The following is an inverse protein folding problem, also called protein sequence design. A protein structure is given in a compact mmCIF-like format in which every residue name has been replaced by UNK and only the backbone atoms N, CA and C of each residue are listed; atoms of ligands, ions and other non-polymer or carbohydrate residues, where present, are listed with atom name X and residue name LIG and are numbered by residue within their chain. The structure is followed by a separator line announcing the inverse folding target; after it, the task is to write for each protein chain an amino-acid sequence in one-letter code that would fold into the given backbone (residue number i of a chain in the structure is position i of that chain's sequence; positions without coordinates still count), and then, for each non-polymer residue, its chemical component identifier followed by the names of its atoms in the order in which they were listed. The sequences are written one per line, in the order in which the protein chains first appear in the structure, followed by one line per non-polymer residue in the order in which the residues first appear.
data_IF_851546386449
#
_entry.id   IF_851546386449
#
_cell.length_a   1.000
_cell.length_b   1.000
_cell.length_c   1.000
_cell.angle_alpha   90.00
_cell.angle_beta   90.00
_cell.angle_gamma   90.00
#
_symmetry.space_group_name_H-M   'P 1'
#
loop_
_entity.id
_entity.type
_entity.pdbx_description
1 polymer ?
#
# COMPACT_ATOMS: atom_id res chain seq x y z
N UNK A 1 12.87 0.58 2.21
CA UNK A 1 11.42 0.87 2.24
C UNK A 1 10.63 0.34 1.56
N UNK A 2 9.42 -0.48 2.02
CA UNK A 2 8.44 -1.25 0.94
C UNK A 2 7.27 -0.50 1.29
N UNK A 3 6.28 -0.36 0.40
CA UNK A 3 5.07 -0.17 -0.32
C UNK A 3 4.63 -1.05 -0.92
N UNK A 4 3.14 -0.83 0.04
CA UNK A 4 2.09 -2.21 -0.56
C UNK A 4 0.79 -1.30 -1.05
N UNK A 5 0.26 -1.31 -2.34
CA UNK A 5 -1.27 -1.19 -2.66
C UNK A 5 -2.16 -2.26 -2.10
N UNK A 6 -3.22 -1.92 -1.30
CA UNK A 6 -4.55 -2.73 -0.81
C UNK A 6 -5.59 -2.51 -1.31
N UNK A 7 -6.74 -2.81 -2.21
CA UNK A 7 -7.66 -2.54 -2.42
C UNK A 7 -8.87 -2.47 -1.35
N UNK A 8 -8.27 -3.07 -0.21
CA UNK A 8 -9.45 -3.01 1.21
C UNK A 8 -8.57 -3.52 2.49
N UNK A 9 -8.94 -2.94 3.53
CA UNK A 9 -8.77 -2.91 4.90
C UNK A 9 -7.91 -3.98 5.12
N UNK A 10 -8.87 -5.26 4.86
CA UNK A 10 -8.77 -6.29 5.55
C UNK A 10 -7.20 -7.11 4.58
N UNK A 11 -7.06 -6.34 3.65
CA UNK A 11 -5.45 -6.67 2.28
C UNK A 11 -4.58 -5.51 2.98
N UNK A 12 -4.92 -4.72 3.25
CA UNK A 12 -3.81 -3.66 4.35
C UNK A 12 -3.17 -4.28 5.36
N UNK A 13 -4.53 -5.08 6.33
CA UNK A 13 -4.07 -5.51 7.74
C UNK A 13 -3.04 -6.62 7.12
N UNK A 14 -3.23 -7.59 6.39
CA UNK A 14 -2.69 -9.00 5.63
C UNK A 14 -1.07 -8.05 5.69
N UNK A 15 -0.98 -7.16 4.51
CA UNK A 15 0.12 -7.02 4.12
C UNK A 15 1.08 -6.32 5.29
N UNK A 16 0.46 -5.19 6.37
CA UNK A 16 1.05 -5.68 7.58
C UNK A 16 1.58 -6.46 8.22
N UNK A 17 0.89 -7.61 8.58
CA UNK A 17 1.30 -9.14 9.14
C UNK A 17 2.31 -9.40 8.50
N UNK A 18 2.58 -9.50 6.74
CA UNK A 18 3.71 -9.76 5.75
C UNK A 18 4.65 -9.45 6.63
N UNK A 19 4.77 -7.96 6.33
CA UNK A 19 5.85 -6.73 6.90
C UNK A 19 6.68 -6.99 8.14
N UNK A 20 5.72 -7.49 9.19
CA UNK A 20 6.51 -7.69 10.72
C UNK A 20 6.64 -9.22 10.50
N UNK A 21 6.10 -10.23 9.80
CA UNK A 21 7.17 -11.29 9.50
C UNK A 21 8.26 -11.18 8.61
N UNK A 22 8.74 -10.56 7.43
CA UNK A 22 9.99 -10.36 6.80
C UNK A 22 10.75 -9.06 7.95
N UNK A 23 10.09 -9.11 9.34
CA UNK A 23 11.13 -8.48 10.22
C UNK A 23 11.05 -6.82 10.45
N UNK A 24 10.35 -6.55 9.47
CA UNK A 24 9.90 -4.90 9.82
C UNK A 24 9.00 -4.99 11.20
N UNK A 25 9.98 -3.73 12.05
CA UNK A 25 9.13 -3.29 13.37
C UNK A 25 7.91 -2.72 13.02
N UNK A 26 6.99 -3.06 13.92
CA UNK A 26 5.36 -2.65 13.96
C UNK A 26 5.14 -1.35 14.30
N UNK A 27 6.05 -0.96 14.63
CA UNK A 27 6.06 0.61 15.05
C UNK A 27 6.52 1.58 13.33
N UNK A 28 7.29 0.39 12.88
CA UNK A 28 7.40 1.61 11.44
C UNK A 28 6.61 1.49 10.54
N UNK A 29 5.65 0.60 10.72
CA UNK A 29 4.56 -0.12 9.16
C UNK A 29 3.52 0.78 9.73
N UNK A 30 3.33 2.02 8.73
CA UNK A 30 1.93 2.45 8.33
C UNK A 30 0.92 2.03 7.62
N UNK A 31 -0.14 2.23 7.68
CA UNK A 31 -1.58 1.71 7.12
C UNK A 31 -2.77 2.57 7.01
N UNK A 32 -2.81 3.71 5.73
CA UNK A 32 -3.37 4.50 5.40
C UNK A 32 -4.03 4.54 4.60
N UNK A 33 -5.99 5.00 4.94
CA UNK A 33 -6.73 4.76 3.32
C UNK A 33 -6.57 5.82 2.84
N UNK A 34 -6.21 6.10 1.56
CA UNK A 34 -6.34 7.02 -0.03
C UNK A 34 -7.77 7.25 -0.40
N UNK A 35 -8.20 8.23 0.02
CA UNK A 35 -9.54 8.67 -1.09
C UNK A 35 -8.75 8.62 -1.99
N UNK A 36 -8.09 9.35 -2.95
CA UNK A 36 -7.60 9.88 -4.16
C UNK A 36 -6.26 8.66 -4.54
N UNK A 37 -6.13 8.32 -5.31
CA UNK A 37 -4.61 7.52 -5.52
C UNK A 37 -4.13 8.24 -6.64
N UNK A 38 -3.74 9.21 -7.29
CA UNK A 38 -3.11 9.84 -8.13
C UNK A 38 -1.64 8.57 -8.78
N UNK A 39 -1.91 7.35 -9.73
CA UNK A 39 -1.33 6.70 -10.09
C UNK A 39 -0.49 7.84 -11.57
N UNK A 40 0.34 8.03 -11.64
CA UNK A 40 1.37 8.60 -12.63
C UNK A 40 1.79 7.49 -13.59
N UNK A 41 0.94 7.45 -14.64
CA UNK A 41 1.14 6.32 -15.47
C UNK A 41 2.30 6.52 -16.31
N UNK A 42 2.62 7.94 -16.53
CA UNK A 42 4.16 8.47 -17.03
C UNK A 42 5.40 6.90 -16.93
N UNK A 43 5.52 6.63 -15.61
CA UNK A 43 6.46 5.87 -14.90
C UNK A 43 5.79 4.54 -15.22
N UNK A 44 5.35 3.89 -15.46
CA UNK A 44 4.71 2.52 -15.68
C UNK A 44 3.81 2.21 -17.17
N UNK A 45 4.51 1.75 -17.79
CA UNK A 45 4.27 1.39 -19.58
C UNK A 45 3.12 -0.03 -19.09
N UNK A 46 1.79 0.81 -19.30
CA UNK A 46 0.66 0.07 -19.32
C UNK A 46 -0.22 -0.11 -18.04
N UNK A 47 -0.41 1.51 -17.53
CA UNK A 47 -1.32 1.94 -16.14
C UNK A 47 -2.54 2.30 -16.38
N UNK A 48 -3.41 1.27 -16.50
CA UNK A 48 -5.18 1.86 -16.77
C UNK A 48 -5.33 2.49 -15.26
N UNK A 49 -5.92 3.56 -15.59
CA UNK A 49 -6.38 4.41 -14.48
C UNK A 49 -7.74 3.85 -13.69
N UNK A 50 -7.66 2.98 -13.03
CA UNK A 50 -8.81 1.71 -12.33
C UNK A 50 -9.01 3.56 -11.42
N UNK A 51 -10.76 2.98 -10.94
CA UNK A 51 -11.41 4.40 -10.42
C UNK A 51 -10.31 3.74 -8.92
N UNK A 52 -9.53 4.35 -8.33
CA UNK A 52 -8.60 3.62 -7.06
C UNK A 52 -9.27 4.56 -5.95
N UNK A 53 -10.58 4.63 -6.01
CA UNK A 53 -11.19 5.05 -5.06
C UNK A 53 -11.40 4.14 -3.69
N UNK A 54 -10.93 4.54 -2.90
CA UNK A 54 -10.79 3.51 -1.06
C UNK A 54 -9.81 2.41 -1.24
N UNK A 55 -8.42 2.88 -1.94
CA UNK A 55 -7.47 2.09 -1.71
C UNK A 55 -6.54 2.60 0.19
N UNK A 56 -6.39 1.14 0.01
CA UNK A 56 -5.08 1.55 1.38
C UNK A 56 -3.38 1.41 1.18
N UNK A 57 -2.86 2.13 1.53
CA UNK A 57 -1.79 1.92 1.31
C UNK A 57 -0.62 1.72 2.82
N UNK A 58 -0.25 0.62 3.00
CA UNK A 58 0.94 0.05 3.65
C UNK A 58 2.49 0.12 3.44
N UNK A 59 2.94 1.39 4.09
CA UNK A 59 3.88 1.20 4.11
C UNK A 59 5.21 0.72 5.37
N UNK A 60 6.18 -0.17 4.63
CA UNK A 60 7.40 -0.43 6.02
C UNK A 60 8.52 0.27 5.49
N UNK A 61 8.98 0.57 6.66
CA UNK A 61 10.36 1.41 7.14
C UNK A 61 10.85 0.36 7.85
N UNK A 62 12.61 -0.09 7.43
CA UNK A 62 13.09 -0.73 8.16
C UNK A 62 14.51 0.18 8.58
#
# INVERSE_FOLDING_TARGET
MVIYVCETAPKAEQARQVLIDQGFPAAAITAEEVGDFTYDAETYANGTSGDASNCWVVTGRK
#
